data_IF_978274980937
#
_entry.id   IF_978274980937
#
_cell.length_a   1.000
_cell.length_b   1.000
_cell.length_c   1.000
_cell.angle_alpha   90.00
_cell.angle_beta   90.00
_cell.angle_gamma   90.00
#
_symmetry.space_group_name_H-M   'P 1'
#
loop_
_entity.id
_entity.type
_entity.pdbx_description
1 polymer ?
#
# COMPACT_ATOMS: atom_id res chain seq x y z
N UNK A 1 8.48 4.82 2.37
CA UNK A 1 9.21 5.21 3.80
C UNK A 1 10.34 5.94 3.70
N UNK A 2 10.32 7.39 4.15
CA UNK A 2 11.99 7.79 4.54
C UNK A 2 12.88 7.04 4.83
N UNK A 3 14.09 7.18 3.87
CA UNK A 3 15.50 6.53 4.79
C UNK A 3 16.07 7.44 5.40
N UNK A 4 16.00 6.90 6.98
CA UNK A 4 16.43 7.76 8.27
C UNK A 4 17.89 8.01 8.16
N UNK A 5 18.11 6.61 7.47
CA UNK A 5 19.91 6.89 7.71
C UNK A 5 20.77 7.71 6.74
N UNK A 6 19.81 8.05 5.56
CA UNK A 6 20.49 9.11 4.52
C UNK A 6 19.77 10.34 5.49
N UNK A 7 19.06 11.04 5.96
CA UNK A 7 18.75 11.62 6.65
C UNK A 7 19.79 11.97 8.01
N UNK A 8 20.13 11.44 8.81
CA UNK A 8 21.30 11.38 9.89
C UNK A 8 22.72 11.54 9.24
N UNK A 9 23.10 10.66 8.39
CA UNK A 9 24.85 10.53 7.77
C UNK A 9 24.97 11.85 7.06
N UNK A 10 23.98 12.43 6.12
CA UNK A 10 24.24 12.78 4.67
C UNK A 10 23.39 13.94 5.22
N UNK A 11 22.32 14.90 5.97
CA UNK A 11 21.06 15.70 5.61
C UNK A 11 20.71 15.52 4.52
N UNK A 12 20.66 14.37 3.85
CA UNK A 12 20.05 14.79 3.00
C UNK A 12 18.45 14.90 2.62
N UNK A 13 18.55 16.05 1.85
CA UNK A 13 17.44 17.44 1.68
C UNK A 13 16.07 16.11 1.28
N UNK A 14 16.13 15.58 0.01
CA UNK A 14 14.95 14.73 -0.33
C UNK A 14 14.15 13.93 0.97
N UNK A 15 15.23 13.12 1.33
CA UNK A 15 14.72 12.28 2.43
C UNK A 15 14.30 13.13 3.50
N UNK A 16 14.66 14.01 3.91
CA UNK A 16 14.12 14.84 4.84
C UNK A 16 12.78 15.65 4.11
N UNK A 17 12.58 16.22 3.34
CA UNK A 17 11.58 16.23 2.49
C UNK A 17 10.54 15.11 2.83
N UNK A 18 10.97 13.95 2.13
CA UNK A 18 9.95 12.82 2.62
C UNK A 18 9.19 13.02 4.05
N UNK A 19 10.09 12.90 4.51
CA UNK A 19 10.06 12.60 6.48
C UNK A 19 8.98 13.86 6.49
N UNK A 20 8.92 14.92 6.19
CA UNK A 20 8.48 16.00 6.88
C UNK A 20 6.80 15.74 5.81
N UNK A 21 6.72 14.93 4.73
CA UNK A 21 5.30 15.59 3.83
C UNK A 21 5.26 14.01 4.53
N UNK A 22 5.18 12.61 4.89
CA UNK A 22 4.81 11.72 5.84
C UNK A 22 4.43 12.56 6.74
N UNK A 23 5.42 13.39 7.88
CA UNK A 23 3.84 13.78 8.80
C UNK A 23 3.02 14.98 8.59
N UNK A 24 3.17 15.33 7.50
CA UNK A 24 1.83 16.46 7.29
C UNK A 24 0.72 15.87 6.41
N UNK A 25 1.35 14.32 6.11
CA UNK A 25 -0.11 13.67 5.97
C UNK A 25 -0.82 12.79 7.20
N UNK A 26 0.05 12.64 7.80
CA UNK A 26 -0.48 12.07 9.16
C UNK A 26 -1.14 12.84 9.64
N UNK A 27 -0.58 14.47 9.92
CA UNK A 27 -1.51 15.55 10.36
C UNK A 27 -2.92 15.95 9.72
N UNK A 28 -3.03 16.09 8.65
CA UNK A 28 -4.26 16.01 7.67
C UNK A 28 -5.03 14.79 7.69
N UNK A 29 -5.06 14.12 7.76
CA UNK A 29 -5.24 12.47 8.28
C UNK A 29 -5.60 11.84 9.61
N UNK A 30 -5.46 12.43 10.34
CA UNK A 30 -5.79 12.25 11.67
C UNK A 30 -6.81 12.45 12.58
N UNK A 31 -7.24 12.50 13.84
CA UNK A 31 -8.73 12.64 14.26
C UNK A 31 -8.45 14.05 14.57
N UNK A 32 -7.56 14.84 14.72
CA UNK A 32 -7.39 15.84 15.04
C UNK A 32 -7.29 17.07 13.75
N UNK A 33 -7.58 16.41 12.39
CA UNK A 33 -6.99 17.08 11.06
C UNK A 33 -7.46 18.26 10.78
N UNK A 34 -9.02 18.53 11.46
CA UNK A 34 -9.79 20.48 11.24
C UNK A 34 -8.69 21.37 12.14
N UNK A 35 -8.32 21.17 13.29
CA UNK A 35 -7.09 22.13 14.11
C UNK A 35 -6.11 21.66 13.56
N UNK A 36 -5.19 21.58 12.62
CA UNK A 36 -4.50 21.31 11.67
C UNK A 36 -4.32 21.92 10.35
N UNK A 37 -5.88 22.00 9.53
CA UNK A 37 -5.88 22.06 8.47
C UNK A 37 -6.37 23.75 8.32
N UNK A 38 -7.04 23.81 9.50
CA UNK A 38 -6.76 25.41 10.00
C UNK A 38 -5.70 26.26 10.34
N UNK A 39 -4.61 25.31 11.03
CA UNK A 39 -3.90 26.35 11.43
C UNK A 39 -2.74 26.43 10.06
N UNK A 40 -2.80 25.38 8.90
CA UNK A 40 -2.16 25.80 7.50
C UNK A 40 -3.05 26.70 6.69
N UNK A 41 -4.91 26.70 7.14
CA UNK A 41 -5.18 27.96 6.05
C UNK A 41 -4.95 29.59 6.95
N UNK A 42 -3.89 29.45 8.11
CA UNK A 42 -3.38 30.18 9.01
C UNK A 42 -2.47 31.16 8.21
N UNK A 43 -1.91 30.26 8.01
CA UNK A 43 -0.31 30.83 7.38
C UNK A 43 -0.36 31.33 5.95
N UNK A 44 0.85 31.86 5.72
CA UNK A 44 1.17 32.53 4.30
C UNK A 44 0.69 31.59 3.28
N UNK A 45 -0.40 32.38 1.92
CA UNK A 45 -0.71 31.50 0.71
C UNK A 45 0.43 31.31 0.05
N UNK A 46 1.30 31.75 0.07
CA UNK A 46 2.64 30.71 -0.72
C UNK A 46 2.92 29.39 0.37
N UNK A 47 2.88 29.99 1.13
CA UNK A 47 3.37 28.36 2.37
C UNK A 47 1.74 27.31 1.99
N UNK A 48 0.86 27.87 2.42
CA UNK A 48 -0.36 27.27 1.69
C UNK A 48 -0.73 25.93 0.40
N UNK A 49 0.22 27.21 -0.37
CA UNK A 49 0.09 26.36 -1.65
C UNK A 49 1.19 24.85 -1.85
N UNK A 50 2.22 25.49 -1.07
CA UNK A 50 3.39 24.67 -1.07
C UNK A 50 2.66 23.34 -0.08
N UNK A 51 2.21 23.35 0.73
CA UNK A 51 1.66 21.92 1.69
C UNK A 51 0.63 21.25 0.80
N UNK A 52 -0.42 22.42 0.49
CA UNK A 52 -1.45 21.87 -0.37
C UNK A 52 -1.31 20.90 -1.43
N UNK A 53 0.09 20.96 -2.03
CA UNK A 53 0.81 20.22 -3.29
C UNK A 53 1.52 18.97 -2.71
N UNK A 54 2.02 19.46 -1.41
CA UNK A 54 2.89 18.44 -0.94
C UNK A 54 1.49 17.40 -0.24
N UNK A 55 0.56 17.67 0.16
CA UNK A 55 -0.95 16.72 0.65
C UNK A 55 -1.54 15.99 -0.69
N UNK A 56 -1.80 16.72 -1.81
CA UNK A 56 -2.11 16.17 -2.89
C UNK A 56 -0.88 15.25 -3.70
N UNK A 57 -0.09 15.14 -3.72
CA UNK A 57 1.27 14.53 -4.01
C UNK A 57 1.06 13.08 -3.37
N UNK A 58 1.04 13.29 -1.99
CA UNK A 58 1.07 12.01 -1.15
C UNK A 58 -0.21 11.10 -0.99
N UNK A 59 -1.40 11.91 -1.87
CA UNK A 59 -2.94 11.28 -2.26
C UNK A 59 -2.74 10.32 -3.18
N UNK A 60 -2.20 11.02 -4.47
CA UNK A 60 -2.06 10.23 -5.09
C UNK A 60 -0.86 9.07 -5.27
N UNK A 61 -0.08 9.16 -4.90
CA UNK A 61 1.09 8.58 -4.65
C UNK A 61 0.56 6.92 -3.78
N UNK A 62 -0.06 7.23 -3.01
CA UNK A 62 -0.82 6.59 -2.07
C UNK A 62 -1.89 5.52 -2.74
N UNK A 63 -2.81 6.29 -3.36
CA UNK A 63 -4.16 5.43 -4.29
C UNK A 63 -3.03 4.51 -5.33
N UNK A 64 -2.15 4.70 -6.15
CA UNK A 64 -1.21 3.74 -6.82
C UNK A 64 -0.66 3.00 -5.90
N UNK A 65 -0.04 3.12 -5.20
CA UNK A 65 0.87 2.56 -4.44
C UNK A 65 -0.41 0.85 -4.05
N UNK A 66 -1.52 1.35 -3.42
CA UNK A 66 -2.70 0.46 -3.08
C UNK A 66 -3.05 -0.33 -4.15
N UNK A 67 -3.72 0.41 -5.86
CA UNK A 67 -3.97 -0.35 -6.78
C UNK A 67 -2.67 -0.97 -7.21
N UNK A 68 -1.61 -0.93 -7.10
CA UNK A 68 -0.48 -1.60 -7.24
C UNK A 68 -1.07 -2.83 -6.31
N UNK A 69 -0.57 -3.03 -5.07
CA UNK A 69 -0.68 -3.98 -4.09
C UNK A 69 -2.05 -4.92 -4.01
N UNK A 70 -3.32 -4.33 -4.31
CA UNK A 70 -4.56 -4.99 -4.58
C UNK A 70 -4.51 -5.67 -6.12
N UNK A 71 -3.76 -5.30 -6.90
CA UNK A 71 -3.77 -5.98 -8.63
C UNK A 71 -2.86 -7.60 -8.12
N UNK A 72 -1.43 -7.29 -7.52
CA UNK A 72 -0.84 -8.24 -6.82
C UNK A 72 -1.49 -9.24 -5.83
N UNK A 73 -2.20 -9.09 -4.79
CA UNK A 73 -3.30 -10.04 -4.51
C UNK A 73 -4.07 -10.58 -4.82
N UNK A 74 -4.73 -10.03 -5.94
CA UNK A 74 -5.93 -10.67 -7.03
C UNK A 74 -4.74 -12.07 -7.75
N UNK A 75 -3.50 -11.52 -8.58
CA UNK A 75 -2.83 -12.33 -8.94
C UNK A 75 -2.59 -13.69 -8.71
N UNK A 76 -2.16 -13.39 -7.20
CA UNK A 76 -1.55 -14.56 -5.94
C UNK A 76 -3.12 -15.33 -6.20
N UNK A 77 -4.44 -14.41 -5.57
CA UNK A 77 -5.36 -15.45 -5.76
C UNK A 77 -5.76 -16.00 -6.80
N UNK A 78 -5.64 -15.28 -7.71
CA UNK A 78 -5.93 -16.55 -9.04
C UNK A 78 -5.09 -17.76 -9.29
N UNK A 79 -3.81 -17.51 -8.96
CA UNK A 79 -2.77 -18.42 -9.24
C UNK A 79 -2.94 -19.37 -8.05
N UNK A 80 -3.21 -19.36 -6.69
CA UNK A 80 -3.63 -20.08 -5.55
C UNK A 80 -5.10 -21.22 -5.70
N UNK A 81 -6.25 -19.98 -6.47
CA UNK A 81 -7.10 -21.16 -7.10
C UNK A 81 -7.06 -21.74 -7.98
N UNK A 82 -6.06 -21.62 -9.06
CA UNK A 82 -5.74 -22.76 -10.05
C UNK A 82 -5.06 -23.79 -10.07
N UNK A 83 -4.27 -23.80 -8.99
CA UNK A 83 -3.34 -24.39 -8.09
C UNK A 83 -4.45 -25.72 -7.31
N UNK A 84 -5.26 -24.80 -6.54
CA UNK A 84 -5.63 -25.70 -5.63
C UNK A 84 -6.82 -26.57 -6.64
N UNK A 85 -7.52 -26.29 -7.38
CA UNK A 85 -8.40 -26.77 -8.10
C UNK A 85 -7.39 -28.25 -9.01
N UNK A 86 -6.48 -27.65 -9.54
CA UNK A 86 -5.44 -29.01 -9.97
C UNK A 86 -5.40 -29.77 -9.22
N UNK A 87 -5.41 -29.40 -7.57
CA UNK A 87 -5.01 -30.60 -6.28
C UNK A 87 -5.97 -31.18 -6.13
N UNK A 88 -7.09 -30.43 -6.68
CA UNK A 88 -8.59 -31.45 -6.29
C UNK A 88 -9.08 -32.06 -7.06
N UNK A 89 -8.24 -31.67 -8.25
CA UNK A 89 -8.69 -32.93 -9.31
C UNK A 89 -7.72 -34.37 -9.39
N UNK A 90 -6.43 -33.88 -9.19
CA UNK A 90 -5.50 -35.00 -8.36
C UNK A 90 -5.85 -36.12 -7.80
N UNK A 91 -6.59 -35.30 -6.22
CA UNK A 91 -7.54 -36.47 -5.75
C UNK A 91 -8.70 -36.86 -6.11
N UNK A 92 -9.15 -36.64 -7.17
CA UNK A 92 -10.08 -37.04 -7.14
C UNK A 92 -10.14 -38.54 -8.39
N UNK A 93 -9.43 -38.32 -9.28
CA UNK A 93 -8.22 -39.30 -10.35
C UNK A 93 -8.01 -40.37 -8.86
N UNK A 94 -7.37 -40.10 -7.90
CA UNK A 94 -6.74 -41.11 -7.20
C UNK A 94 -8.12 -41.60 -5.86
N UNK A 95 -8.91 -41.02 -5.82
CA UNK A 95 -9.76 -41.89 -5.27
C UNK A 95 -10.27 -42.67 -6.37
N UNK A 96 -10.89 -41.98 -7.88
CA UNK A 96 -11.77 -43.13 -8.56
C UNK A 96 -10.51 -44.73 -8.83
N UNK A 97 -9.45 -44.14 -8.89
CA UNK A 97 -8.59 -45.37 -9.29
C UNK A 97 -8.99 -46.19 -8.02
N UNK A 98 -8.44 -46.06 -6.81
CA UNK A 98 -8.29 -46.80 -5.56
C UNK A 98 -9.88 -47.25 -5.41
N UNK A 99 -10.90 -46.48 -6.21
CA UNK A 99 -12.42 -47.59 -6.14
C UNK A 99 -12.43 -48.52 -7.03
N UNK A 100 -11.72 -48.23 -8.10
CA UNK A 100 -12.01 -49.49 -9.22
C UNK A 100 -10.78 -50.53 -8.46
N UNK A 101 -10.05 -50.44 -7.95
CA UNK A 101 -8.79 -51.64 -7.63
C UNK A 101 -9.62 -52.47 -6.36
N UNK A 102 -10.40 -51.78 -6.00
CA UNK A 102 -11.07 -52.83 -4.23
C UNK A 102 -12.02 -53.42 -4.86
N UNK A 103 -12.54 -53.42 -6.40
CA UNK A 103 -13.72 -53.84 -6.81
C UNK A 103 -12.68 -55.19 -7.53
N UNK A 104 -12.09 -55.33 -7.80
CA UNK A 104 -11.38 -56.56 -8.57
C UNK A 104 -10.90 -57.63 -7.59
#
# INVERSE_FOLDING_TARGET
>A
MPNLNMIAERVDEIELSRLLQLVLGCAVSCNRKEFYIERIMSMEKSVQHILMNAIQELMIKDNRKNQEDYSEIENQLKRKFEEFNRVMKEKQDIENRSHELGLQ
#
